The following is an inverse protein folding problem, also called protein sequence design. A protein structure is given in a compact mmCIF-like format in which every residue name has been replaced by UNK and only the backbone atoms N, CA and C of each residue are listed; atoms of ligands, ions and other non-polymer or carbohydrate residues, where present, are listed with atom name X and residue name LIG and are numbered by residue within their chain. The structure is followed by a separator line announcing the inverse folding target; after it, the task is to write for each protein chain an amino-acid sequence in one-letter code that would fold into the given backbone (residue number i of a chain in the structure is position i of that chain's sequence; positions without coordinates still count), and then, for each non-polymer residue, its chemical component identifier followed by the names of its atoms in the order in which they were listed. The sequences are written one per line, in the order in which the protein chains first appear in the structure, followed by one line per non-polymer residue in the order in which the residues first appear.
data_IF_632127935435
#
_entry.id   IF_632127935435
#
_cell.length_a   1.000
_cell.length_b   1.000
_cell.length_c   1.000
_cell.angle_alpha   90.00
_cell.angle_beta   90.00
_cell.angle_gamma   90.00
#
_symmetry.space_group_name_H-M   'P 1'
#
loop_
_entity.id
_entity.type
_entity.pdbx_description
1 polymer ?
#
# COMPACT_ATOMS: atom_id res chain seq x y z
N UNK A 1 -14.49 -4.03 0.34
CA UNK A 1 -14.13 -2.61 1.70
C UNK A 1 -14.63 -1.55 1.54
N UNK A 2 -15.70 -0.83 1.92
CA UNK A 2 -16.31 0.26 1.60
C UNK A 2 -15.68 1.52 1.48
N UNK A 3 -14.51 1.50 2.15
CA UNK A 3 -13.41 2.26 2.31
C UNK A 3 -12.43 1.92 1.33
N UNK A 4 -11.84 1.18 0.60
CA UNK A 4 -11.33 0.95 -0.49
C UNK A 4 -12.20 1.65 -1.53
N UNK A 5 -13.20 1.42 -1.88
CA UNK A 5 -14.41 1.39 -2.92
C UNK A 5 -14.23 3.05 -2.83
N UNK A 6 -14.59 3.79 -1.34
CA UNK A 6 -15.04 5.17 -1.68
C UNK A 6 -13.34 5.95 -1.79
N UNK A 7 -11.91 4.96 -1.51
CA UNK A 7 -11.00 6.12 -1.82
C UNK A 7 -10.80 6.04 -3.43
N UNK A 8 -11.08 4.50 -4.02
CA UNK A 8 -10.63 4.05 -5.58
C UNK A 8 -11.78 4.81 -6.19
N UNK A 9 -13.14 5.31 -6.14
CA UNK A 9 -13.80 5.76 -6.76
C UNK A 9 -14.70 4.95 -7.57
N UNK A 10 -14.95 3.60 -7.01
CA UNK A 10 -15.51 2.05 -7.28
C UNK A 10 -16.93 2.02 -7.32
N UNK A 11 -17.68 1.88 -8.14
CA UNK A 11 -18.81 1.22 -8.22
C UNK A 11 -18.98 0.01 -7.41
N UNK A 12 -20.42 -0.42 -7.46
CA UNK A 12 -20.15 -2.11 -6.36
C UNK A 12 -20.08 -2.79 -7.35
N UNK A 13 -20.05 -3.09 -8.85
CA UNK A 13 -19.47 -3.92 -9.71
C UNK A 13 -17.60 -4.01 -9.93
N UNK A 14 -17.24 -2.91 -9.77
CA UNK A 14 -15.90 -2.90 -9.56
C UNK A 14 -14.81 -3.93 -8.52
N UNK A 15 -13.92 -4.66 -9.55
CA UNK A 15 -13.29 -5.01 -8.67
C UNK A 15 -12.14 -4.45 -8.55
N UNK A 16 -11.38 -4.84 -7.27
CA UNK A 16 -10.11 -4.29 -6.73
C UNK A 16 -8.73 -6.01 -6.87
N UNK A 17 -7.18 -5.31 -7.31
CA UNK A 17 -6.04 -6.20 -6.73
C UNK A 17 -5.88 -6.00 -5.36
N UNK A 18 -5.90 -6.73 -4.63
CA UNK A 18 -5.31 -6.79 -3.22
C UNK A 18 -4.06 -6.82 -3.02
N UNK A 19 -2.69 -6.27 -2.82
CA UNK A 19 -1.33 -6.96 -2.81
C UNK A 19 -1.29 -6.58 -1.32
N UNK A 20 -0.59 -7.87 -1.04
CA UNK A 20 -0.02 -7.61 0.51
C UNK A 20 1.86 -8.64 0.48
N UNK A 21 1.90 -7.74 1.00
CA UNK A 21 4.01 -7.64 1.02
C UNK A 21 4.14 -7.60 2.09
N UNK A 22 5.41 -8.00 2.59
CA UNK A 22 6.06 -7.81 3.96
C UNK A 22 7.81 -8.10 3.44
N UNK A 23 8.33 -6.88 3.67
CA UNK A 23 9.78 -6.47 3.36
C UNK A 23 10.66 -6.80 4.32
N UNK A 24 11.77 -7.46 4.04
CA UNK A 24 12.71 -7.90 5.34
C UNK A 24 14.15 -7.01 5.13
N UNK A 25 14.82 -6.90 6.13
CA UNK A 25 15.79 -5.98 6.03
C UNK A 25 17.08 -6.78 6.97
N UNK A 26 18.09 -7.81 6.56
CA UNK A 26 18.47 -8.25 7.47
C UNK A 26 17.60 -9.72 8.16
N UNK A 27 16.62 -10.48 6.81
CA UNK A 27 15.91 -11.58 7.46
C UNK A 27 15.09 -11.01 8.48
N UNK A 28 14.98 -9.44 9.10
CA UNK A 28 13.78 -9.14 9.84
C UNK A 28 12.53 -8.27 9.13
N UNK A 29 11.26 -8.62 9.60
CA UNK A 29 10.66 -7.80 8.47
C UNK A 29 10.40 -6.49 8.93
N UNK A 30 10.34 -5.45 8.15
CA UNK A 30 10.22 -3.91 8.13
C UNK A 30 9.11 -3.29 7.85
N UNK A 31 8.80 -3.76 7.12
CA UNK A 31 7.60 -3.27 6.27
C UNK A 31 6.36 -4.62 5.98
N UNK A 32 5.25 -4.05 7.02
CA UNK A 32 3.87 -4.82 6.31
C UNK A 32 2.86 -3.79 5.22
N UNK A 33 2.87 -4.33 3.95
CA UNK A 33 2.32 -3.02 3.43
C UNK A 33 0.99 -3.85 2.06
N UNK A 34 -0.17 -3.41 2.31
CA UNK A 34 -1.38 -3.67 1.60
C UNK A 34 -1.48 -2.82 1.11
N UNK A 35 -1.50 -3.02 -0.47
CA UNK A 35 -1.88 -1.96 -1.79
C UNK A 35 -3.35 -2.13 -2.47
N UNK A 36 -3.95 -1.87 -2.96
CA UNK A 36 -5.58 -1.98 -3.62
C UNK A 36 -5.54 -1.05 -5.38
N UNK A 37 -5.55 -2.06 -6.16
CA UNK A 37 -5.12 -1.22 -7.20
C UNK A 37 -6.53 -1.39 -8.06
N UNK A 38 -7.15 -0.98 -9.01
CA UNK A 38 -8.41 -0.82 -9.48
C UNK A 38 -7.97 -1.78 -10.33
N UNK A 39 -9.31 -3.29 -10.57
CA UNK A 39 -8.83 -4.20 -11.48
C UNK A 39 -8.54 -3.76 -12.80
N UNK A 40 -9.74 -2.84 -13.22
CA UNK A 40 -9.94 -2.43 -14.67
C UNK A 40 -8.56 -1.58 -14.96
N UNK A 41 -7.36 -1.19 -14.17
CA UNK A 41 -6.47 -0.56 -14.77
C UNK A 41 -5.02 -1.74 -15.22
N UNK A 42 -5.37 -2.95 -14.57
CA UNK A 42 -4.48 -4.03 -15.64
C UNK A 42 -4.99 -4.91 -15.83
N UNK A 43 -4.78 -4.67 -17.64
CA UNK A 43 -5.80 -5.83 -18.44
C UNK A 43 -4.79 -7.05 -18.45
N UNK A 44 -3.90 -7.51 -17.80
CA UNK A 44 -3.53 -8.55 -17.45
C UNK A 44 -4.09 -9.42 -16.59
N UNK A 45 -4.11 -10.49 -16.52
CA UNK A 45 -4.48 -11.59 -15.42
C UNK A 45 -3.56 -11.43 -14.13
N UNK A 46 -3.86 -10.78 -12.92
CA UNK A 46 -3.16 -10.83 -11.58
C UNK A 46 -1.94 -11.61 -11.34
N UNK A 47 -2.44 -13.50 -11.82
CA UNK A 47 -1.24 -13.91 -11.25
C UNK A 47 -0.35 -14.36 -12.00
N UNK A 48 -0.43 -13.70 -13.64
CA UNK A 48 0.42 -13.29 -14.64
C UNK A 48 1.40 -12.45 -14.20
N UNK A 49 1.62 -11.69 -12.98
CA UNK A 49 2.58 -10.43 -12.78
C UNK A 49 3.29 -10.85 -11.93
N UNK A 50 4.49 -10.54 -11.69
CA UNK A 50 5.24 -10.13 -11.12
C UNK A 50 5.06 -9.37 -9.80
N UNK A 51 4.80 -9.17 -8.94
CA UNK A 51 4.34 -8.19 -7.74
C UNK A 51 5.37 -8.05 -6.90
N UNK A 52 6.26 -8.76 -6.78
CA UNK A 52 7.32 -8.48 -6.00
C UNK A 52 8.44 -7.31 -5.79
N UNK A 53 8.17 -6.67 -7.33
CA UNK A 53 8.82 -5.32 -7.93
C UNK A 53 8.53 -3.76 -7.45
N UNK A 54 8.64 -2.94 -7.90
CA UNK A 54 8.00 -1.47 -7.42
C UNK A 54 6.30 -1.65 -8.71
N UNK A 55 5.67 -0.93 -7.59
CA UNK A 55 4.07 -0.71 -8.04
C UNK A 55 4.15 0.39 -8.86
N UNK A 56 5.17 1.58 -8.65
CA UNK A 56 4.93 2.10 -9.58
C UNK A 56 5.19 1.96 -10.84
N UNK A 57 6.52 0.86 -10.72
CA UNK A 57 6.77 0.96 -11.89
C UNK A 57 5.66 0.39 -12.93
N UNK A 58 5.32 -0.64 -12.19
CA UNK A 58 4.42 -1.68 -12.98
C UNK A 58 3.00 -0.40 -13.45
N UNK A 59 2.37 -0.33 -12.93
CA UNK A 59 1.51 1.23 -12.86
C UNK A 59 1.99 2.06 -14.05
N UNK A 60 3.06 2.13 -14.31
CA UNK A 60 3.53 3.16 -15.49
C UNK A 60 3.97 2.71 -16.34
N UNK A 61 4.18 1.02 -16.57
CA UNK A 61 3.76 0.18 -17.73
C UNK A 61 2.47 0.13 -18.16
N UNK A 62 1.35 0.29 -17.45
CA UNK A 62 0.29 0.27 -17.58
C UNK A 62 -0.56 1.70 -18.12
N UNK A 63 0.37 2.87 -18.27
CA UNK A 63 -0.08 4.11 -18.53
C UNK A 63 -0.98 4.99 -17.37
N UNK A 64 -0.84 4.36 -16.38
CA UNK A 64 -1.31 4.90 -14.92
C UNK A 64 -0.33 5.07 -13.83
N UNK A 65 0.80 6.18 -14.49
CA UNK A 65 2.03 6.38 -13.66
C UNK A 65 1.52 7.32 -12.13
N UNK A 66 1.68 6.94 -11.12
CA UNK A 66 1.36 8.17 -9.58
C UNK A 66 1.41 9.07 -10.22
N UNK A 67 1.37 10.11 -10.08
CA UNK A 67 1.56 11.85 -10.08
C UNK A 67 1.72 12.44 -8.94
N UNK A 68 0.31 12.42 -8.23
CA UNK A 68 0.06 12.67 -6.93
C UNK A 68 -0.38 11.72 -5.50
N UNK A 69 -0.21 11.94 -4.31
CA UNK A 69 -0.89 11.56 -3.56
C UNK A 69 -1.57 11.80 -2.39
N UNK A 70 -2.28 11.63 -1.76
CA UNK A 70 -2.76 12.22 -0.25
C UNK A 70 -2.63 11.27 0.64
N UNK A 71 -1.94 11.75 1.78
CA UNK A 71 -1.06 10.59 2.82
C UNK A 71 -1.50 11.37 4.10
N UNK A 72 -2.12 9.95 5.26
CA UNK A 72 -1.82 10.30 6.25
C UNK A 72 -1.41 9.12 7.20
N UNK A 73 -0.67 9.85 8.07
CA UNK A 73 0.32 9.15 9.31
C UNK A 73 0.30 8.62 10.21
N UNK A 74 0.16 7.87 10.96
CA UNK A 74 -0.27 7.68 12.36
C UNK A 74 0.70 6.54 13.12
N UNK A 75 0.68 6.70 14.53
CA UNK A 75 1.05 6.18 14.76
C UNK A 75 0.39 4.21 15.67
N UNK A 76 0.65 3.10 15.12
CA UNK A 76 -0.10 2.39 15.87
C UNK A 76 0.31 0.82 16.30
N UNK A 77 0.06 0.14 16.74
CA UNK A 77 0.57 -1.24 16.39
C UNK A 77 0.01 -2.06 15.44
N UNK A 78 0.45 -3.17 14.83
CA UNK A 78 -0.08 -3.76 13.48
C UNK A 78 -1.43 -4.59 13.89
N UNK A 79 -2.36 -4.73 13.25
CA UNK A 79 -3.79 -5.70 13.69
C UNK A 79 -3.37 -6.95 14.12
N UNK A 80 -3.83 -7.46 15.20
CA UNK A 80 -3.53 -9.01 15.53
C UNK A 80 -3.69 -9.64 14.76
N UNK A 81 -4.96 -9.64 14.16
CA UNK A 81 -5.04 -11.10 12.89
C UNK A 81 -3.85 -10.89 12.23
N UNK A 82 -2.77 -9.63 11.98
CA UNK A 82 -1.59 -9.63 11.02
C UNK A 82 -0.70 -10.02 11.69
N UNK A 83 -0.11 -9.93 13.07
CA UNK A 83 0.48 -10.30 13.90
C UNK A 83 0.57 -12.00 14.12
N UNK A 84 -0.59 -12.40 14.11
CA UNK A 84 -0.87 -14.30 14.42
C UNK A 84 -0.04 -14.83 12.80
N UNK A 85 -0.80 -14.30 11.70
CA UNK A 85 -1.11 -14.76 10.35
C UNK A 85 0.37 -15.28 9.94
N UNK A 86 1.23 -13.88 10.47
CA UNK A 86 2.70 -13.78 9.87
C UNK A 86 3.97 -14.03 10.78
N UNK A 87 3.28 -13.89 11.98
CA UNK A 87 4.84 -14.05 13.08
C UNK A 87 5.25 -12.91 13.25
N UNK A 88 4.58 -11.76 13.47
CA UNK A 88 5.10 -10.08 13.59
C UNK A 88 5.31 -10.03 15.08
N UNK A 89 4.91 -10.57 15.75
CA UNK A 89 4.55 -10.29 17.29
C UNK A 89 5.64 -9.18 17.74
N UNK A 90 7.02 -9.33 17.39
CA UNK A 90 8.46 -8.19 17.79
C UNK A 90 8.40 -7.61 16.86
N UNK A 91 7.42 -6.94 16.23
CA UNK A 91 7.71 -5.82 15.34
C UNK A 91 7.43 -4.31 16.25
N UNK A 92 6.47 -4.78 16.89
CA UNK A 92 6.39 -3.37 17.84
C UNK A 92 5.50 -2.57 17.37
N UNK A 93 5.81 -0.90 17.15
CA UNK A 93 4.89 -0.11 17.30
C UNK A 93 5.04 0.61 15.85
N UNK A 94 4.30 0.79 15.18
CA UNK A 94 4.57 1.24 14.16
C UNK A 94 4.21 2.63 13.54
N UNK A 95 4.67 3.03 12.17
CA UNK A 95 4.57 4.63 11.79
C UNK A 95 3.62 3.72 10.24
N UNK A 96 2.07 4.36 10.69
CA UNK A 96 1.37 3.71 9.58
C UNK A 96 0.84 4.96 8.43
N UNK A 97 1.35 4.92 6.79
CA UNK A 97 0.95 5.63 6.25
C UNK A 97 -0.40 5.00 4.91
N UNK A 98 -0.98 5.89 5.34
CA UNK A 98 -2.50 5.36 4.94
C UNK A 98 -2.33 6.71 3.35
N UNK A 99 -2.40 6.22 2.12
CA UNK A 99 -2.27 6.44 1.10
C UNK A 99 -2.83 6.51 -0.15
N UNK A 100 -3.51 7.59 -0.94
CA UNK A 100 -4.15 7.77 -1.89
C UNK A 100 -3.55 7.71 -3.16
N UNK A 101 -2.99 7.11 -4.02
CA UNK A 101 -1.99 7.79 -5.47
C UNK A 101 -3.08 8.21 -6.32
N UNK A 102 -3.12 9.40 -7.36
CA UNK A 102 -3.93 9.79 -8.53
C UNK A 102 -2.62 9.73 -9.52
N UNK A 103 -3.44 9.32 -10.74
CA UNK A 103 -2.65 9.56 -12.26
C UNK A 103 -2.37 10.93 -12.40
N UNK A 104 -2.13 11.31 -13.79
CA UNK A 104 -1.80 12.42 -14.45
C UNK A 104 -3.73 13.56 -14.70
N UNK A 105 -4.12 12.43 -14.89
CA UNK A 105 -5.49 12.60 -14.82
C UNK A 105 -6.55 13.60 -13.44
N UNK A 106 -6.20 13.02 -12.36
CA UNK A 106 -6.83 12.72 -11.43
C UNK A 106 -7.39 11.67 -10.90
N UNK A 107 -7.21 10.77 -11.62
CA UNK A 107 -8.06 9.32 -10.80
C UNK A 107 -6.83 8.82 -10.59
N UNK A 108 -7.72 7.89 -9.33
CA UNK A 108 -7.27 7.22 -8.53
C UNK A 108 -6.81 5.94 -8.73
N UNK A 109 -5.31 5.51 -8.63
CA UNK A 109 -4.80 4.36 -9.38
C UNK A 109 -4.41 3.21 -8.15
N UNK A 110 -4.04 3.86 -6.66
CA UNK A 110 -3.57 2.86 -5.89
C UNK A 110 -4.45 3.42 -4.25
N UNK A 111 -4.78 2.18 -3.43
CA UNK A 111 -5.04 3.00 -2.23
C UNK A 111 -3.81 2.05 -1.11
N UNK A 112 -2.99 2.28 -0.76
CA UNK A 112 -1.71 2.22 0.34
C UNK A 112 -2.29 1.86 1.53
N UNK A 113 -1.99 1.15 2.54
CA UNK A 113 -1.56 1.03 3.85
C UNK A 113 0.02 0.57 4.09
N UNK A 114 0.40 1.11 4.78
CA UNK A 114 1.76 1.03 5.22
C UNK A 114 2.36 0.63 6.41
N UNK A 115 2.87 -0.37 6.82
CA UNK A 115 2.91 -0.30 8.36
C UNK A 115 4.84 -0.50 8.64
N UNK A 116 5.24 0.60 8.93
CA UNK A 116 6.70 0.84 8.82
C UNK A 116 7.19 0.55 10.20
N UNK A 117 8.36 -0.34 10.93
CA UNK A 117 8.32 -0.62 11.58
C UNK A 117 9.17 0.25 12.16
N UNK A 118 8.77 0.74 13.97
CA UNK A 118 9.34 1.67 14.25
C UNK A 118 10.50 1.96 14.87
N UNK A 119 11.41 0.93 15.35
CA UNK A 119 12.70 0.64 15.22
C UNK A 119 13.41 0.88 13.59
N UNK A 120 13.24 0.57 12.84
CA UNK A 120 13.79 0.80 11.79
C UNK A 120 13.13 1.92 10.63
N UNK A 121 12.18 3.01 11.29
CA UNK A 121 11.92 3.75 10.58
C UNK A 121 11.95 5.40 11.30
N UNK A 122 11.87 6.73 10.85
CA UNK A 122 12.13 7.70 11.29
C UNK A 122 11.59 9.08 9.80
N UNK A 123 11.11 9.59 10.83
CA UNK A 123 10.44 10.54 10.29
C UNK A 123 10.76 12.20 10.48
N UNK A 124 11.28 12.77 9.34
CA UNK A 124 11.92 14.23 9.88
C UNK A 124 11.19 15.54 9.16
N UNK A 125 10.97 16.53 9.57
CA UNK A 125 10.22 17.56 9.17
C UNK A 125 11.14 18.57 9.67
N UNK A 126 10.89 19.57 8.93
CA UNK A 126 11.55 21.25 9.04
C UNK A 126 10.76 21.80 9.43
N UNK A 127 10.83 22.79 10.10
CA UNK A 127 9.64 23.55 10.74
C UNK A 127 10.20 25.21 10.80
N UNK A 128 9.29 26.32 10.38
CA UNK A 128 9.98 27.58 10.39
C UNK A 128 9.35 28.52 10.95
#
# INVERSE_FOLDING_TARGET
DKRVAESLHLGPADRVIRIERIRLHDDEPILYCIDYVPRSIIPSRPYDLDWSGSLLNLLEEYGNRPRMSAASVSAVLLPEDVVERHGLKDFGPALRITEICFNAAGAPVNYAIDYHRGSHFSFSLTRK
#
